data_IF_860645523681
#
_entry.id   IF_860645523681
#
_cell.length_a   1.000
_cell.length_b   1.000
_cell.length_c   1.000
_cell.angle_alpha   90.00
_cell.angle_beta   90.00
_cell.angle_gamma   90.00
#
_symmetry.space_group_name_H-M   'P 1'
#
loop_
_entity.id
_entity.type
_entity.pdbx_description
1 polymer ?
#
# COMPACT_ATOMS: atom_id res chain seq x y z
N UNK A 1 5.00 -2.06 7.68
CA UNK A 1 4.28 -3.22 7.58
C UNK A 1 2.92 -2.68 7.01
N UNK A 2 3.30 -1.95 6.25
CA UNK A 2 1.52 -1.10 5.27
C UNK A 2 1.72 -1.53 4.04
N UNK A 3 2.26 -2.03 3.22
CA UNK A 3 1.63 -2.67 1.85
C UNK A 3 1.14 -4.12 1.91
N UNK A 4 1.31 -4.93 3.09
CA UNK A 4 0.75 -6.23 3.61
C UNK A 4 -0.79 -5.98 4.02
N UNK A 5 -0.95 -4.96 4.90
CA UNK A 5 -2.54 -4.19 5.70
C UNK A 5 -3.20 -3.87 4.20
N UNK A 6 -2.51 -2.83 3.63
CA UNK A 6 -3.04 -2.71 2.22
C UNK A 6 -3.70 -3.17 1.20
N UNK A 7 -2.87 -4.44 0.86
CA UNK A 7 -3.03 -5.23 0.20
C UNK A 7 -4.50 -5.97 0.71
N UNK A 8 -4.42 -6.06 1.46
CA UNK A 8 -5.70 -7.07 2.64
C UNK A 8 -6.80 -6.21 2.27
N UNK A 9 -6.80 -4.98 2.16
CA UNK A 9 -8.08 -3.87 2.34
C UNK A 9 -8.44 -3.80 0.53
N UNK A 10 -7.90 -3.71 -0.11
CA UNK A 10 -7.95 -3.22 -2.16
C UNK A 10 -7.31 -3.84 -2.67
N UNK A 11 -6.40 -4.79 -2.57
CA UNK A 11 -5.91 -6.02 -3.63
C UNK A 11 -6.37 -7.56 -3.22
N UNK A 12 -7.00 -7.63 -2.64
CA UNK A 12 -7.43 -9.02 -2.17
C UNK A 12 -8.74 -8.89 -2.32
N UNK A 13 -9.21 -9.14 -3.45
CA UNK A 13 -10.72 -9.22 -4.01
C UNK A 13 -11.49 -10.56 -3.14
N UNK A 14 -10.63 -11.48 -2.50
CA UNK A 14 -11.23 -13.04 -2.02
C UNK A 14 -10.99 -12.75 -0.47
N UNK A 15 -10.57 -11.99 -0.06
CA UNK A 15 -10.05 -11.99 1.56
C UNK A 15 -10.96 -11.07 1.98
N UNK A 16 -11.23 -11.54 3.24
CA UNK A 16 -12.09 -10.87 4.62
C UNK A 16 -12.11 -9.60 4.80
N UNK A 17 -11.33 -9.06 4.27
CA UNK A 17 -11.06 -7.10 5.02
C UNK A 17 -11.05 -6.24 3.62
N UNK A 18 -11.61 -7.26 2.82
CA UNK A 18 -11.56 -6.46 1.30
C UNK A 18 -12.53 -5.18 1.31
N UNK A 19 -12.41 -3.87 0.67
CA UNK A 19 -13.29 -2.71 1.28
C UNK A 19 -15.00 -3.19 0.36
N UNK A 20 -14.69 -4.28 -0.67
CA UNK A 20 -16.21 -4.26 -1.11
C UNK A 20 -17.11 -4.99 -0.15
N UNK A 21 -16.40 -5.61 0.87
CA UNK A 21 -17.29 -6.51 1.60
C UNK A 21 -18.12 -5.55 3.03
N UNK A 22 -17.41 -4.10 2.95
CA UNK A 22 -17.31 -3.48 4.14
C UNK A 22 -18.25 -2.53 3.65
N UNK A 23 -17.96 -1.71 2.36
CA UNK A 23 -19.02 -0.54 2.03
C UNK A 23 -19.97 -0.98 0.96
N UNK A 24 -21.09 -0.24 1.93
CA UNK A 24 -22.34 -0.76 1.50
C UNK A 24 -22.70 0.13 -0.24
N UNK A 25 -22.01 1.31 -0.28
CA UNK A 25 -22.21 2.05 -1.64
C UNK A 25 -20.95 1.79 -2.54
N UNK A 26 -20.69 0.80 -3.12
CA UNK A 26 -18.95 0.64 -3.66
C UNK A 26 -19.06 1.41 -4.66
N UNK A 27 -20.03 1.77 -5.84
CA UNK A 27 -19.80 2.59 -6.97
C UNK A 27 -19.47 4.03 -6.87
N UNK A 28 -20.15 4.66 -5.53
CA UNK A 28 -20.11 5.74 -5.64
C UNK A 28 -18.39 6.19 -4.56
N UNK A 29 -18.36 5.16 -3.67
CA UNK A 29 -17.17 5.06 -2.85
C UNK A 29 -15.95 5.01 -4.30
N UNK A 30 -16.07 3.93 -4.88
CA UNK A 30 -15.15 4.13 -6.15
C UNK A 30 -14.68 5.01 -6.73
N UNK A 31 -15.66 5.74 -7.09
CA UNK A 31 -15.80 7.19 -8.37
C UNK A 31 -15.18 7.99 -6.95
N UNK A 32 -15.74 8.59 -6.05
CA UNK A 32 -14.97 9.56 -5.36
C UNK A 32 -13.51 8.87 -5.36
N UNK A 33 -12.76 7.92 -4.62
CA UNK A 33 -11.96 7.22 -4.65
C UNK A 33 -10.52 7.67 -5.84
N UNK A 34 -11.68 7.65 -6.98
CA UNK A 34 -10.55 7.53 -8.36
C UNK A 34 -10.21 9.20 -8.64
N UNK A 35 -11.48 9.56 -8.59
CA UNK A 35 -11.23 11.07 -8.92
C UNK A 35 -10.66 12.02 -7.69
N UNK A 36 -10.74 11.80 -6.04
CA UNK A 36 -8.92 11.62 -5.30
C UNK A 36 -7.98 11.59 -5.88
N UNK A 37 -7.54 10.78 -6.41
CA UNK A 37 -6.33 9.82 -6.86
C UNK A 37 -6.12 10.70 -8.04
N UNK A 38 -6.86 11.24 -9.13
CA UNK A 38 -6.85 11.44 -10.35
C UNK A 38 -6.60 10.50 -11.48
N UNK A 39 -6.71 9.36 -11.11
CA UNK A 39 -6.70 8.06 -11.58
C UNK A 39 -8.49 7.20 -12.57
N UNK A 40 -7.89 7.16 -13.32
CA UNK A 40 -8.72 5.94 -14.08
C UNK A 40 -8.86 4.76 -13.23
N UNK A 41 -9.86 3.98 -13.78
CA UNK A 41 -10.55 2.66 -13.14
C UNK A 41 -8.81 1.60 -13.57
N UNK A 42 -8.52 1.63 -15.10
CA UNK A 42 -7.45 1.05 -15.12
C UNK A 42 -6.15 1.44 -14.70
N UNK A 43 -5.82 2.78 -14.66
CA UNK A 43 -4.77 3.27 -14.18
C UNK A 43 -4.41 2.69 -12.65
N UNK A 44 -5.84 2.56 -11.80
CA UNK A 44 -5.89 2.22 -10.01
C UNK A 44 -5.77 0.54 -10.61
N UNK A 45 -6.61 -0.02 -11.14
CA UNK A 45 -6.27 -1.67 -11.55
C UNK A 45 -4.31 -2.04 -11.62
N UNK A 46 -4.20 -1.10 -12.28
CA UNK A 46 -2.63 -1.17 -12.55
C UNK A 46 -1.78 -1.36 -11.46
N UNK A 47 -1.86 -0.23 -10.80
CA UNK A 47 -1.41 0.00 -9.47
C UNK A 47 -1.34 -0.93 -8.63
N UNK A 48 -3.16 -1.47 -8.00
CA UNK A 48 -3.02 -2.40 -7.24
C UNK A 48 -2.30 -3.89 -7.87
N UNK A 49 -2.65 -3.78 -9.04
CA UNK A 49 -1.15 -4.94 -9.81
C UNK A 49 0.22 -5.01 -9.69
N UNK A 50 0.53 -3.83 -9.59
CA UNK A 50 1.82 -3.63 -9.16
C UNK A 50 2.43 -3.41 -7.34
N UNK A 51 1.09 -3.18 -6.53
CA UNK A 51 1.39 -3.71 -5.55
C UNK A 51 1.27 -5.03 -4.95
N UNK A 52 0.96 -5.45 -5.66
CA UNK A 52 0.78 -7.46 -5.15
C UNK A 52 1.82 -7.69 -5.50
N UNK A 53 1.96 -7.12 -6.62
CA UNK A 53 3.46 -7.75 -7.34
C UNK A 53 5.07 -7.69 -6.37
N UNK A 54 4.71 -6.11 -6.01
CA UNK A 54 6.01 -6.11 -4.63
C UNK A 54 5.81 -6.72 -3.99
N UNK A 55 4.42 -6.92 -3.23
CA UNK A 55 4.31 -7.86 -1.96
C UNK A 55 4.84 -9.60 -2.43
N UNK A 56 4.56 -9.91 -3.36
CA UNK A 56 5.02 -11.34 -3.89
C UNK A 56 6.42 -11.37 -4.00
N UNK A 57 7.20 -10.32 -4.62
CA UNK A 57 8.45 -10.33 -4.77
C UNK A 57 9.27 -10.03 -3.75
N UNK A 58 8.52 -8.99 -2.83
CA UNK A 58 9.68 -8.35 -1.44
C UNK A 58 9.61 -9.02 -0.55
N UNK A 59 8.35 -9.72 0.04
CA UNK A 59 8.41 -9.93 0.94
C UNK A 59 8.29 -11.69 0.75
N UNK A 60 8.33 -12.31 -0.18
CA UNK A 60 8.25 -13.93 -0.22
C UNK A 60 10.19 -14.19 -1.04
N UNK A 61 11.10 -13.21 -1.65
CA UNK A 61 11.89 -13.24 -2.32
C UNK A 61 13.00 -12.31 -2.21
N UNK A 62 13.27 -11.88 -0.88
CA UNK A 62 13.89 -10.21 -0.70
C UNK A 62 15.32 -10.63 -1.11
N UNK A 63 15.77 -11.86 -1.89
CA UNK A 63 16.90 -11.91 -2.47
C UNK A 63 17.08 -12.16 -4.17
N UNK A 64 16.31 -12.00 -4.71
CA UNK A 64 16.18 -12.73 -6.48
C UNK A 64 16.09 -11.52 -7.11
N UNK A 65 15.61 -10.52 -7.21
CA UNK A 65 15.90 -9.05 -7.76
C UNK A 65 16.56 -7.53 -8.13
N UNK A 66 17.28 -7.53 -8.75
CA UNK A 66 18.48 -6.44 -9.03
C UNK A 66 18.03 -5.05 -9.25
N UNK A 67 16.54 -5.32 -9.40
CA UNK A 67 15.52 -4.07 -10.46
C UNK A 67 14.73 -4.00 -9.27
N UNK A 68 14.36 -3.08 -8.08
CA UNK A 68 13.62 -2.57 -7.79
C UNK A 68 12.42 -1.56 -8.44
N UNK A 69 11.01 -1.70 -8.92
CA UNK A 69 10.50 -0.94 -8.96
C UNK A 69 9.91 -0.70 -7.36
N UNK A 70 9.44 0.43 -6.94
CA UNK A 70 9.07 0.52 -5.54
C UNK A 70 7.93 1.06 -5.74
N UNK A 71 5.94 0.70 -6.06
CA UNK A 71 5.24 1.92 -6.33
C UNK A 71 5.03 2.86 -5.21
N UNK A 72 4.85 4.38 -5.89
CA UNK A 72 4.67 4.99 -5.33
C UNK A 72 3.33 5.25 -4.01
N UNK A 73 3.69 4.77 -2.50
CA UNK A 73 2.35 3.84 -1.53
C UNK A 73 1.93 5.95 -1.34
N UNK A 74 2.04 7.12 -1.94
CA UNK A 74 1.13 7.60 -2.18
C UNK A 74 -0.43 7.97 -1.84
N UNK A 75 -0.84 7.29 -3.25
CA UNK A 75 -2.42 6.84 -3.78
C UNK A 75 -2.80 5.36 -2.68
N UNK A 76 -1.38 4.97 -2.15
CA UNK A 76 -2.30 3.50 -1.12
C UNK A 76 -2.67 4.62 0.60
N UNK A 77 -1.66 5.40 0.61
CA UNK A 77 -1.84 6.63 1.68
C UNK A 77 -3.42 6.98 1.42
N UNK A 78 -3.42 7.99 0.16
CA UNK A 78 -4.65 8.19 0.05
C UNK A 78 -5.83 7.39 -0.07
N UNK A 79 -5.82 6.16 -0.66
CA UNK A 79 -6.93 5.19 -0.77
C UNK A 79 -7.35 4.81 0.93
N UNK A 80 -6.34 4.31 1.85
CA UNK A 80 -6.38 4.21 2.90
C UNK A 80 -7.27 5.20 3.89
N UNK A 81 -6.71 6.62 4.04
CA UNK A 81 -7.56 7.72 4.57
C UNK A 81 -8.80 8.13 3.59
N UNK A 82 -9.08 7.53 2.27
CA UNK A 82 -10.63 7.93 1.77
C UNK A 82 -11.45 6.44 2.45
N UNK A 83 -11.10 5.33 2.48
CA UNK A 83 -11.60 3.98 2.78
C UNK A 83 -11.52 4.42 5.04
N UNK A 84 -11.32 4.91 5.86
CA UNK A 84 -11.33 5.27 7.13
C UNK A 84 -12.26 6.31 7.01
N UNK A 85 -12.59 7.60 6.28
CA UNK A 85 -13.18 8.70 6.26
C UNK A 85 -14.86 8.13 5.51
N UNK A 86 -14.94 7.43 4.78
CA UNK A 86 -15.79 6.80 4.38
C UNK A 86 -16.53 5.53 5.47
N UNK A 87 -16.05 5.15 5.91
CA UNK A 87 -16.63 4.02 6.80
C UNK A 87 -16.61 5.03 8.21
N UNK A 88 -16.00 6.31 8.93
CA UNK A 88 -16.49 7.19 9.69
C UNK A 88 -18.04 7.70 9.37
N UNK A 89 -18.15 8.24 8.04
CA UNK A 89 -19.25 9.20 7.79
C UNK A 89 -20.25 8.41 7.45
N UNK A 90 -20.35 6.88 6.54
CA UNK A 90 -21.24 6.18 6.40
C UNK A 90 -21.53 4.95 6.94
N UNK A 91 -20.76 4.40 7.57
CA UNK A 91 -20.54 2.78 7.84
C UNK A 91 -20.35 2.42 8.97
N UNK A 92 -19.86 3.53 9.73
CA UNK A 92 -19.64 3.58 11.36
C UNK A 92 -21.05 3.92 12.07
N UNK A 93 -21.41 2.96 13.53
CA UNK A 93 -22.49 2.84 14.05
C UNK A 93 -21.96 4.09 15.03
N UNK A 94 -23.01 4.93 15.48
CA UNK A 94 -22.67 5.80 16.76
C UNK A 94 -21.86 5.30 17.83
N UNK A 95 -20.79 5.68 18.34
CA UNK A 95 -20.22 5.39 19.43
C UNK A 95 -19.19 4.13 19.25
N UNK A 96 -18.61 3.08 17.90
CA UNK A 96 -18.08 2.21 17.56
C UNK A 96 -16.60 2.85 17.73
N UNK A 97 -16.20 4.13 17.20
CA UNK A 97 -14.73 3.95 16.88
C UNK A 97 -15.15 5.62 18.18
N UNK A 98 -14.10 5.23 18.94
CA UNK A 98 -13.49 6.26 19.76
C UNK A 98 -12.79 7.23 18.71
N UNK A 99 -12.78 9.06 19.70
CA UNK A 99 -12.37 9.92 18.60
C UNK A 99 -11.47 10.14 18.42
N UNK A 100 -10.18 9.41 19.37
CA UNK A 100 -8.51 9.28 19.01
C UNK A 100 -8.29 8.92 17.65
N UNK A 101 -9.14 7.59 16.96
CA UNK A 101 -8.96 7.07 16.26
C UNK A 101 -9.40 7.74 14.88
N UNK A 102 -9.82 8.79 14.73
CA UNK A 102 -10.67 9.90 13.64
C UNK A 102 -9.59 10.23 12.75
N UNK A 103 -8.50 10.28 13.63
CA UNK A 103 -7.32 11.25 12.62
C UNK A 103 -6.29 10.52 11.82
N UNK A 104 -6.64 11.33 10.44
CA UNK A 104 -6.32 10.44 8.78
C UNK A 104 -4.85 10.81 8.83
N UNK A 105 -4.28 12.01 8.88
CA UNK A 105 -2.83 12.29 9.04
C UNK A 105 -1.73 11.36 9.33
N UNK A 106 -2.03 10.90 10.71
CA UNK A 106 -0.97 9.90 11.09
C UNK A 106 -0.58 7.98 10.19
N UNK A 107 -1.42 8.39 9.52
CA UNK A 107 -1.96 6.87 8.74
C UNK A 107 -0.71 7.61 7.35
N UNK A 108 -0.60 8.24 6.59
CA UNK A 108 0.40 9.31 5.95
C UNK A 108 1.64 9.07 6.05
N UNK A 109 1.78 9.54 7.31
CA UNK A 109 3.01 9.78 7.65
C UNK A 109 4.13 8.41 7.91
N UNK A 110 2.97 7.16 8.74
CA UNK A 110 4.00 5.94 8.59
C UNK A 110 3.63 5.33 7.69
N UNK A 111 3.28 5.37 5.89
CA UNK A 111 3.33 5.13 4.79
C UNK A 111 4.53 5.50 4.19
N UNK A 112 4.57 7.30 4.41
CA UNK A 112 6.09 7.72 4.12
C UNK A 112 7.15 7.43 4.77
N UNK A 113 7.45 6.83 6.01
CA UNK A 113 8.30 6.73 6.52
C UNK A 113 8.67 5.01 6.39
N UNK A 114 7.82 3.97 5.85
CA UNK A 114 8.40 2.86 5.35
C UNK A 114 8.61 2.73 3.63
N UNK A 115 8.42 3.57 3.19
CA UNK A 115 8.77 4.46 1.90
C UNK A 115 10.35 4.35 1.85
N UNK A 116 10.57 5.05 2.90
CA UNK A 116 11.94 5.42 3.26
C UNK A 116 12.98 4.66 3.77
N UNK A 117 12.29 3.52 4.91
CA UNK A 117 13.01 2.46 5.27
C UNK A 117 13.18 1.19 3.98
N UNK A 118 12.52 1.07 3.38
CA UNK A 118 12.30 0.08 2.34
C UNK A 118 13.47 1.10 1.15
N UNK A 119 13.61 2.05 0.61
CA UNK A 119 14.57 2.21 -0.34
C UNK A 119 15.77 2.48 0.63
N UNK A 120 16.13 2.90 1.66
CA UNK A 120 17.52 2.37 2.50
C UNK A 120 17.85 1.06 2.57
N UNK A 121 16.74 -0.24 2.87
CA UNK A 121 17.42 -1.43 2.94
C UNK A 121 18.00 -1.54 1.40
N UNK A 122 17.21 -1.27 0.56
CA UNK A 122 17.62 -1.47 -0.64
C UNK A 122 18.88 -0.75 -1.33
N UNK A 123 18.73 -0.24 -1.12
CA UNK A 123 20.27 0.79 -1.06
C UNK A 123 21.04 -0.28 -0.18
N UNK A 124 21.32 -0.33 1.11
CA UNK A 124 22.17 -1.05 1.48
C UNK A 124 22.31 -2.17 0.86
N UNK A 125 21.56 -3.39 0.75
CA UNK A 125 21.74 -4.59 -0.27
C UNK A 125 22.19 -4.24 -1.66
N UNK A 126 22.03 -3.58 -2.09
CA UNK A 126 22.86 -2.78 -3.21
C UNK A 126 24.38 -3.12 -3.14
N UNK A 127 24.43 -1.99 -2.27
CA UNK A 127 25.65 -1.92 -1.97
C UNK A 127 26.75 -3.58 -1.07
N UNK A 128 26.08 -3.77 -0.57
CA UNK A 128 26.71 -4.71 -0.20
C UNK A 128 27.13 -6.23 -1.41
N UNK A 129 26.14 -6.27 -2.63
CA UNK A 129 26.34 -7.08 -3.64
C UNK A 129 26.79 -6.99 -4.48
N UNK A 130 27.80 -5.89 -4.58
CA UNK A 130 29.22 -4.73 -5.11
C UNK A 130 29.87 -4.82 -4.56
N UNK A 131 29.90 -5.07 -3.57
CA UNK A 131 31.41 -5.93 -2.86
C UNK A 131 31.51 -6.97 -3.31
N UNK A 132 30.86 -7.96 -3.79
CA UNK A 132 31.38 -9.53 -3.90
C UNK A 132 31.78 -10.51 -5.25
N UNK A 133 32.27 -8.79 -5.76
CA UNK A 133 32.60 -9.82 -7.06
C UNK A 133 33.92 -9.60 -7.29
N UNK A 134 35.29 -9.13 -6.82
CA UNK A 134 36.39 -9.11 -6.76
C UNK A 134 36.89 -9.67 -5.97
N UNK A 135 37.27 -10.76 -5.65
CA UNK A 135 37.99 -12.27 -4.92
C UNK A 135 38.07 -13.14 -5.67
N UNK A 136 38.78 -13.73 -6.80
CA UNK A 136 38.52 -15.00 -7.73
C UNK A 136 39.34 -15.43 -8.37
N UNK A 137 40.52 -14.45 -8.69
CA UNK A 137 41.95 -14.67 -9.62
C UNK A 137 42.71 -15.36 -9.15
N UNK A 138 42.78 -16.35 -9.27
CA UNK A 138 44.10 -17.53 -9.75
C UNK A 138 44.24 -18.62 -9.08
#
# INVERSE_FOLDING_TARGET
>A
MCVLEFCKLFADKGGKHFWKKIVTDQDRFFAELLAQLGMTEQQYADYLNALRTYRDKFVAHLDEHRTMYTPKLDAAGVSVQHLHAWLVANECPPGLLNPEHSAPERLIAAFKGEQSVARRIFSYVREIGRGSSETGGR
#
